data_IF_234997653615
#
_entry.id   IF_234997653615
#
_cell.length_a   1.000
_cell.length_b   1.000
_cell.length_c   1.000
_cell.angle_alpha   90.00
_cell.angle_beta   90.00
_cell.angle_gamma   90.00
#
_symmetry.space_group_name_H-M   'P 1'
#
loop_
_entity.id
_entity.type
_entity.pdbx_description
1 polymer ?
#
# COMPACT_ATOMS: atom_id res chain seq x y z
N UNK A 1 -9.83 2.21 5.52
CA UNK A 1 -9.51 2.76 6.64
C UNK A 1 -9.30 2.54 7.70
N UNK A 2 -10.48 1.40 8.42
CA UNK A 2 -10.65 0.87 9.56
C UNK A 2 -8.91 -0.42 9.45
N UNK A 3 -8.83 -1.37 8.58
CA UNK A 3 -7.96 -1.86 8.70
C UNK A 3 -6.22 -1.57 8.71
N UNK A 4 -6.30 -0.11 8.27
CA UNK A 4 -5.30 0.84 8.20
C UNK A 4 -5.14 1.52 9.43
N UNK A 5 -6.13 1.41 10.27
CA UNK A 5 -5.74 2.20 11.67
C UNK A 5 -5.31 1.27 12.44
N UNK A 6 -6.11 0.24 12.49
CA UNK A 6 -5.71 -1.40 13.48
C UNK A 6 -4.37 -2.06 12.84
N UNK A 7 -4.17 -1.80 11.64
CA UNK A 7 -2.46 -2.00 11.54
C UNK A 7 -1.44 -0.89 12.18
N UNK A 8 -2.02 0.24 12.10
CA UNK A 8 -0.91 1.58 12.44
C UNK A 8 -1.11 1.16 14.21
N UNK A 9 -1.63 0.60 14.88
CA UNK A 9 -2.08 -0.08 16.55
C UNK A 9 -0.79 -1.23 16.12
N UNK A 10 -0.89 -2.57 15.10
CA UNK A 10 -0.10 -3.75 15.50
C UNK A 10 1.38 -3.55 15.55
N UNK A 11 1.56 -2.25 14.68
CA UNK A 11 3.15 -1.94 14.04
C UNK A 11 3.35 -1.33 15.67
N UNK A 12 2.69 -0.82 16.23
CA UNK A 12 3.29 0.21 17.11
C UNK A 12 3.93 -1.26 17.97
N UNK A 13 2.73 -1.91 18.51
CA UNK A 13 2.87 -3.10 19.25
C UNK A 13 4.29 -4.49 19.13
N UNK A 14 4.01 -4.65 17.99
CA UNK A 14 5.19 -5.10 17.50
C UNK A 14 6.71 -4.23 17.77
N UNK A 15 6.89 -3.26 17.27
CA UNK A 15 8.01 -2.51 17.28
C UNK A 15 8.47 -2.12 18.67
N UNK A 16 7.60 -1.91 19.46
CA UNK A 16 7.66 -1.85 20.81
C UNK A 16 8.52 -2.95 21.67
N UNK A 17 7.97 -4.42 21.48
CA UNK A 17 8.04 -5.58 21.57
C UNK A 17 9.92 -5.88 21.12
N UNK A 18 9.75 -5.50 19.97
CA UNK A 18 11.18 -5.76 19.23
C UNK A 18 12.27 -4.90 19.76
N UNK A 19 12.25 -3.83 20.63
CA UNK A 19 12.84 -2.87 21.30
C UNK A 19 12.75 -3.27 22.13
N UNK A 20 12.67 -4.27 22.88
CA UNK A 20 12.14 -4.22 24.57
C UNK A 20 11.92 -3.32 25.12
N UNK A 21 11.25 -2.26 24.34
CA UNK A 21 11.00 -0.87 25.19
C UNK A 21 9.22 -0.57 25.22
N UNK A 22 8.97 0.11 26.27
CA UNK A 22 7.63 0.73 26.22
C UNK A 22 7.01 1.54 25.35
N UNK A 23 5.55 1.14 24.54
CA UNK A 23 5.00 1.68 23.58
C UNK A 23 5.11 3.72 23.52
N UNK A 24 6.04 4.15 24.73
CA UNK A 24 6.09 5.49 24.75
C UNK A 24 7.44 5.75 24.49
N UNK A 25 8.88 4.18 24.66
CA UNK A 25 9.54 4.86 24.07
C UNK A 25 9.89 4.84 22.69
N UNK A 26 8.93 3.67 22.38
CA UNK A 26 9.18 3.64 20.77
C UNK A 26 8.82 4.69 19.94
N UNK A 27 7.59 5.53 20.39
CA UNK A 27 7.32 6.72 19.54
C UNK A 27 8.46 7.95 19.46
N UNK A 28 9.49 8.01 20.67
CA UNK A 28 10.40 8.76 20.52
C UNK A 28 11.13 8.42 19.66
N UNK A 29 11.26 7.44 19.27
CA UNK A 29 12.36 7.14 17.51
C UNK A 29 11.31 8.07 16.45
N UNK A 30 12.92 7.87 15.54
CA UNK A 30 12.48 7.98 13.79
C UNK A 30 11.25 7.31 13.53
N UNK A 31 11.09 6.29 14.35
CA UNK A 31 9.74 5.57 13.68
C UNK A 31 8.21 6.20 13.90
N UNK A 32 8.66 6.05 15.52
CA UNK A 32 7.80 6.87 16.40
C UNK A 32 6.83 7.94 15.79
N UNK A 33 7.92 9.13 15.28
CA UNK A 33 7.64 10.07 14.69
C UNK A 33 6.68 10.03 13.33
N UNK A 34 7.33 9.04 12.81
CA UNK A 34 6.55 8.68 11.29
C UNK A 34 5.16 7.64 11.26
N UNK A 35 4.98 7.41 12.44
CA UNK A 35 4.06 6.61 12.83
C UNK A 35 3.16 7.35 13.55
N UNK A 36 3.54 8.83 14.07
CA UNK A 36 2.21 9.69 14.28
C UNK A 36 2.22 10.55 13.26
N UNK A 37 2.61 10.46 11.94
CA UNK A 37 2.48 11.11 11.13
C UNK A 37 1.31 10.10 10.38
N UNK A 38 1.53 9.52 10.23
CA UNK A 38 0.52 7.84 9.64
C UNK A 38 -0.34 7.86 10.35
N UNK A 39 -0.79 8.35 11.44
CA UNK A 39 -1.63 8.34 12.57
C UNK A 39 -3.00 9.21 12.51
N UNK A 40 -2.00 10.40 12.09
CA UNK A 40 -3.14 11.70 12.18
C UNK A 40 -4.05 12.15 10.77
N UNK A 41 -2.93 11.33 9.54
CA UNK A 41 -3.18 11.01 8.19
C UNK A 41 -4.44 10.06 8.28
N UNK A 42 -4.06 8.99 8.91
CA UNK A 42 -5.76 7.91 9.15
C UNK A 42 -6.70 8.52 9.66
N UNK A 43 -6.31 9.34 10.67
CA UNK A 43 -7.79 9.55 11.66
C UNK A 43 -8.36 11.55 10.37
N UNK A 44 -7.86 11.89 9.66
CA UNK A 44 -8.15 13.04 8.59
C UNK A 44 -8.98 12.01 8.04
N UNK A 45 -8.38 11.05 7.19
CA UNK A 45 -9.17 9.89 6.49
C UNK A 45 -10.74 9.63 6.96
N UNK A 46 -10.45 9.02 8.39
CA UNK A 46 -11.38 8.63 8.60
C UNK A 46 -12.77 9.65 9.08
N UNK A 47 -12.24 10.63 9.24
CA UNK A 47 -12.96 11.96 9.94
C UNK A 47 -13.66 12.49 7.93
N UNK A 48 -12.74 12.59 7.31
CA UNK A 48 -13.43 13.02 5.76
C UNK A 48 -14.65 11.66 5.36
N UNK A 49 -14.28 10.49 5.68
CA UNK A 49 -15.25 9.99 4.86
C UNK A 49 -16.60 9.60 5.66
N UNK A 50 -16.23 10.07 7.28
CA UNK A 50 -17.47 9.88 8.24
C UNK A 50 -18.29 11.07 7.56
N UNK A 51 -18.05 12.30 7.37
CA UNK A 51 -18.88 13.62 6.80
C UNK A 51 -18.95 13.54 5.49
N UNK A 52 -18.41 12.79 4.78
CA UNK A 52 -19.25 12.31 2.95
C UNK A 52 -20.04 11.93 3.61
N UNK A 53 -19.91 10.52 4.29
CA UNK A 53 -21.27 9.75 4.06
C UNK A 53 -22.16 9.93 5.15
N UNK A 54 -22.53 10.92 6.15
CA UNK A 54 -23.23 11.53 6.62
C UNK A 54 -23.87 12.71 5.52
N UNK A 55 -23.20 13.41 5.05
CA UNK A 55 -23.71 14.52 4.34
C UNK A 55 -24.21 14.49 3.18
N UNK A 56 -23.89 12.91 2.21
CA UNK A 56 -24.74 12.35 1.12
C UNK A 56 -23.86 13.57 -0.01
N UNK A 57 -23.08 14.13 -0.32
CA UNK A 57 -22.81 14.83 -1.19
C UNK A 57 -21.01 14.86 -1.42
N UNK A 58 -20.82 14.58 -2.14
CA UNK A 58 -19.51 14.21 -2.46
C UNK A 58 -19.09 15.50 -3.41
N UNK A 59 -17.91 16.41 -3.06
CA UNK A 59 -17.57 17.66 -4.20
C UNK A 59 -16.09 16.71 -4.31
N UNK A 60 -15.57 17.73 -5.55
CA UNK A 60 -14.49 17.11 -6.06
C UNK A 60 -13.39 17.09 -5.44
N UNK A 61 -13.58 18.72 -4.42
CA UNK A 61 -12.42 19.18 -3.11
C UNK A 61 -12.39 17.92 -2.15
N UNK A 62 -13.36 16.70 -1.93
CA UNK A 62 -13.67 16.20 -0.71
C UNK A 62 -12.71 14.73 -1.36
N UNK A 63 -12.51 14.62 -2.75
CA UNK A 63 -12.57 13.56 -3.71
C UNK A 63 -10.87 13.49 -3.90
N UNK A 64 -10.48 15.26 -4.06
CA UNK A 64 -8.92 15.79 -3.90
C UNK A 64 -8.12 15.41 -3.00
N UNK A 65 -8.64 15.83 -1.73
CA UNK A 65 -8.58 15.70 -0.47
C UNK A 65 -7.67 14.15 0.13
N UNK A 66 -9.20 13.15 0.06
CA UNK A 66 -8.67 11.97 0.04
C UNK A 66 -7.53 10.84 -0.62
N UNK A 67 -7.17 11.94 -2.50
CA UNK A 67 -6.42 10.91 -2.88
C UNK A 67 -5.02 11.61 -2.37
N UNK A 68 -4.74 12.75 -2.02
CA UNK A 68 -3.53 13.68 -1.46
C UNK A 68 -3.10 12.53 -0.50
N UNK A 69 -4.15 12.65 0.69
CA UNK A 69 -4.00 11.54 1.99
C UNK A 69 -3.49 10.68 1.92
N UNK A 70 -3.85 10.11 1.02
CA UNK A 70 -3.84 8.67 0.40
C UNK A 70 -2.21 8.41 -0.50
N UNK A 71 -1.80 9.50 -0.98
CA UNK A 71 -0.46 9.36 -1.15
C UNK A 71 0.36 9.60 -0.34
N UNK A 72 0.08 10.68 0.55
CA UNK A 72 0.40 10.72 1.61
C UNK A 72 0.71 10.00 2.75
N UNK A 73 -0.14 9.14 2.85
CA UNK A 73 0.33 7.74 3.50
C UNK A 73 0.98 6.44 3.30
N UNK A 74 0.83 6.30 1.55
CA UNK A 74 1.93 5.50 0.79
C UNK A 74 3.77 6.30 1.12
N UNK A 75 3.42 7.62 1.19
CA UNK A 75 4.80 8.22 1.39
C UNK A 75 5.27 7.69 3.05
N UNK A 76 4.72 7.76 3.86
CA UNK A 76 5.21 7.18 5.39
C UNK A 76 5.38 5.56 5.57
N UNK A 77 5.02 5.12 4.76
CA UNK A 77 5.29 3.36 4.38
C UNK A 77 7.14 3.15 4.04
N UNK A 78 6.97 4.56 2.65
CA UNK A 78 8.40 4.28 2.53
C UNK A 78 9.48 4.94 3.28
N UNK A 79 8.74 5.80 3.92
CA UNK A 79 10.02 6.52 5.20
C UNK A 79 10.12 5.15 6.41
N UNK A 80 9.02 4.49 6.81
CA UNK A 80 9.31 3.25 7.71
C UNK A 80 10.00 2.28 6.80
N UNK A 81 10.38 2.06 5.28
CA UNK A 81 11.45 0.82 5.01
C UNK A 81 12.48 1.21 4.74
N UNK A 82 13.15 0.32 4.51
CA UNK A 82 14.74 0.25 3.89
C UNK A 82 15.16 1.50 3.33
N UNK A 83 14.22 1.74 2.02
CA UNK A 83 14.73 3.27 1.08
C UNK A 83 15.26 4.25 2.05
N UNK A 84 14.48 4.89 3.18
CA UNK A 84 14.54 5.57 4.15
C UNK A 84 16.30 5.63 4.96
N UNK A 85 16.23 4.22 5.26
CA UNK A 85 17.73 3.75 5.84
C UNK A 85 18.97 4.05 4.88
N UNK A 86 18.74 3.87 3.68
CA UNK A 86 19.93 3.79 3.05
C UNK A 86 20.41 5.27 2.23
N UNK A 87 19.54 6.32 2.78
CA UNK A 87 19.86 7.42 2.09
C UNK A 87 20.22 7.89 0.38
N UNK A 88 19.86 7.00 -0.10
CA UNK A 88 19.53 6.87 -1.62
C UNK A 88 18.47 7.50 -2.17
N UNK A 89 19.04 8.83 -3.02
CA UNK A 89 17.32 9.23 -3.41
C UNK A 89 16.69 8.38 -4.33
N UNK A 90 17.80 7.14 -5.44
CA UNK A 90 16.84 6.69 -6.24
C UNK A 90 16.37 5.32 -5.46
N UNK A 91 16.68 4.81 -4.22
CA UNK A 91 15.67 3.89 -3.41
C UNK A 91 14.96 4.11 -3.26
N UNK A 92 14.87 5.54 -2.41
CA UNK A 92 13.29 6.36 -1.77
C UNK A 92 12.60 6.52 -2.89
N UNK A 93 12.61 6.96 -3.99
CA UNK A 93 11.79 6.98 -5.14
C UNK A 93 10.85 5.74 -5.64
N UNK A 94 11.89 4.79 -5.49
CA UNK A 94 11.87 3.19 -5.96
C UNK A 94 10.77 2.62 -5.53
N UNK A 95 10.97 2.92 -4.02
CA UNK A 95 10.14 2.07 -3.14
C UNK A 95 9.05 2.66 -2.78
N UNK A 96 8.70 4.38 -3.22
CA UNK A 96 7.81 4.62 -3.42
C UNK A 96 6.86 4.35 -4.33
N UNK A 97 7.48 4.57 -5.57
CA UNK A 97 6.69 4.04 -6.75
C UNK A 97 6.67 2.37 -6.88
N UNK A 98 7.16 1.54 -6.44
CA UNK A 98 7.16 -0.49 -6.04
C UNK A 98 5.76 -0.11 -4.90
N UNK A 99 5.30 0.63 -3.62
CA UNK A 99 4.67 0.83 -2.83
C UNK A 99 3.51 1.33 -3.31
N UNK A 100 3.49 2.53 -4.25
CA UNK A 100 2.39 2.92 -5.16
C UNK A 100 1.26 2.15 -5.96
N UNK A 101 2.00 1.28 -6.86
CA UNK A 101 2.51 0.33 -8.15
C UNK A 101 1.52 -1.06 -7.10
N UNK A 102 2.38 -1.66 -6.07
CA UNK A 102 1.18 -2.48 -5.08
C UNK A 102 0.43 -2.32 -4.72
N UNK A 103 -0.47 -0.83 -4.30
CA UNK A 103 -1.32 -0.88 -3.34
C UNK A 103 -2.33 -0.08 -4.43
N UNK A 104 -2.09 0.12 -5.91
CA UNK A 104 -3.04 0.73 -7.47
C UNK A 104 -3.67 -1.56 -7.56
N UNK A 105 -2.22 -2.01 -7.69
CA UNK A 105 -2.77 -3.88 -7.99
C UNK A 105 -3.91 -4.40 -6.97
N UNK A 106 -3.40 -4.79 -5.52
CA UNK A 106 -4.31 -4.91 -4.47
C UNK A 106 -5.61 -4.18 -4.31
N UNK A 107 -5.62 -3.07 -3.93
CA UNK A 107 -6.69 -2.00 -4.00
C UNK A 107 -7.44 -2.59 -5.36
N UNK A 108 -6.79 -2.68 -6.57
CA UNK A 108 -7.68 -2.58 -7.97
C UNK A 108 -8.97 -4.14 -7.58
N UNK A 109 -7.67 -5.46 -7.12
CA UNK A 109 -8.14 -6.48 -6.97
C UNK A 109 -9.30 -6.79 -6.39
N UNK A 110 -9.69 -5.76 -5.17
CA UNK A 110 -10.17 -5.60 -4.28
C UNK A 110 -11.67 -5.11 -4.90
N UNK A 111 -11.68 -4.11 -5.63
CA UNK A 111 -12.57 -3.31 -6.10
C UNK A 111 -13.21 -4.17 -6.90
N UNK A 112 -11.94 -4.93 -8.12
CA UNK A 112 -12.62 -5.33 -9.15
C UNK A 112 -13.59 -6.75 -8.65
N UNK A 113 -13.24 -7.65 -7.23
CA UNK A 113 -13.89 -8.89 -7.05
C UNK A 113 -15.22 -8.43 -6.01
N UNK A 114 -15.16 -7.02 -5.27
CA UNK A 114 -16.09 -6.73 -4.33
C UNK A 114 -17.18 -5.97 -4.89
N UNK A 115 -16.56 -4.89 -5.70
CA UNK A 115 -17.66 -3.97 -6.47
C UNK A 115 -17.91 -3.92 -7.92
N UNK A 116 -17.00 -4.44 -8.80
CA UNK A 116 -17.09 -4.07 -10.13
C UNK A 116 -17.91 -5.28 -10.81
N UNK A 117 -17.57 -6.75 -10.00
CA UNK A 117 -18.05 -7.61 -10.38
C UNK A 117 -19.46 -8.35 -10.25
N UNK A 118 -20.11 -7.60 -8.56
CA UNK A 118 -21.32 -7.72 -8.12
C UNK A 118 -22.52 -6.63 -8.82
N UNK A 119 -21.29 -5.26 -9.69
CA UNK A 119 -22.19 -4.28 -10.24
C UNK A 119 -22.43 -4.71 -11.63
N UNK A 120 -21.92 -5.38 -12.26
CA UNK A 120 -22.13 -6.14 -13.77
C UNK A 120 -23.34 -7.30 -13.30
N UNK A 121 -22.99 -8.40 -12.25
CA UNK A 121 -23.94 -9.38 -12.08
C UNK A 121 -25.39 -8.97 -12.05
N UNK A 122 -25.60 -7.82 -11.66
CA UNK A 122 -26.84 -6.87 -11.85
C UNK A 122 -27.64 -6.01 -12.42
N UNK A 123 -27.13 -6.08 -13.71
CA UNK A 123 -27.06 -5.24 -14.79
C UNK A 123 -28.00 -6.79 -15.61
N UNK A 124 -28.22 -6.32 -16.79
CA UNK A 124 -29.34 -6.50 -18.11
C UNK A 124 -28.65 -7.30 -18.73
N UNK A 125 -28.79 -8.59 -19.10
CA UNK A 125 -28.10 -9.39 -19.72
C UNK A 125 -27.20 -8.66 -20.90
N UNK A 126 -28.05 -7.86 -21.87
CA UNK A 126 -27.15 -6.93 -23.09
C UNK A 126 -26.40 -5.99 -22.86
N UNK A 127 -26.49 -5.49 -21.58
CA UNK A 127 -25.84 -4.28 -20.52
C UNK A 127 -24.00 -5.01 -20.33
N UNK A 128 -24.93 -6.27 -19.66
CA UNK A 128 -23.52 -6.82 -18.58
C UNK A 128 -22.56 -7.30 -19.45
N UNK A 129 -22.99 -7.83 -20.59
CA UNK A 129 -22.10 -8.41 -22.25
C UNK A 129 -21.11 -7.13 -22.38
N UNK A 130 -21.74 -6.16 -23.01
CA UNK A 130 -21.53 -5.13 -23.19
C UNK A 130 -20.26 -4.15 -22.66
N UNK A 131 -20.50 -4.03 -20.93
CA UNK A 131 -20.01 -3.71 -19.75
C UNK A 131 -18.62 -4.61 -19.66
N UNK A 132 -19.08 -5.71 -19.57
CA UNK A 132 -17.85 -7.34 -19.71
C UNK A 132 -16.93 -7.10 -20.33
N UNK A 133 -17.17 -6.78 -21.79
CA UNK A 133 -16.34 -6.83 -23.29
C UNK A 133 -15.11 -5.43 -22.63
N UNK A 134 -15.75 -4.66 -21.83
CA UNK A 134 -14.82 -3.40 -22.42
C UNK A 134 -14.01 -3.12 -20.61
N UNK A 135 -14.44 -3.81 -19.36
CA UNK A 135 -14.12 -3.57 -18.10
C UNK A 135 -13.01 -4.37 -18.13
N UNK A 136 -13.82 -5.82 -18.67
CA UNK A 136 -12.91 -7.09 -17.78
C UNK A 136 -11.23 -6.36 -18.28
N UNK A 137 -11.16 -6.40 -19.73
CA UNK A 137 -9.89 -6.17 -20.24
C UNK A 137 -8.73 -5.23 -20.13
N UNK A 138 -9.84 -4.04 -20.29
CA UNK A 138 -8.88 -2.68 -19.31
C UNK A 138 -8.61 -2.94 -18.13
N UNK A 139 -9.30 -3.47 -17.00
CA UNK A 139 -8.15 -4.07 -15.80
C UNK A 139 -7.60 -5.25 -15.96
N UNK A 140 -7.48 -5.84 -16.69
CA UNK A 140 -6.66 -7.25 -16.80
C UNK A 140 -5.50 -6.72 -17.50
N UNK A 141 -5.34 -5.75 -18.19
CA UNK A 141 -4.27 -4.73 -19.09
C UNK A 141 -3.31 -3.96 -17.82
N UNK A 142 -4.23 -3.39 -17.23
CA UNK A 142 -3.42 -2.72 -15.90
C UNK A 142 -3.14 -3.65 -14.77
N UNK A 143 -3.56 -4.46 -14.83
CA UNK A 143 -3.19 -5.49 -13.40
C UNK A 143 -2.30 -6.20 -13.98
N UNK A 144 -1.41 -6.82 -15.38
CA UNK A 144 -0.30 -6.96 -16.21
C UNK A 144 0.67 -6.00 -15.68
N UNK A 145 0.13 -4.55 -16.32
CA UNK A 145 1.25 -3.40 -16.11
C UNK A 145 1.75 -3.55 -14.55
N UNK A 146 0.51 -3.47 -13.38
CA UNK A 146 1.31 -3.27 -12.73
C UNK A 146 1.84 -4.37 -11.67
N UNK A 147 1.65 -5.76 -11.73
CA UNK A 147 2.51 -7.11 -11.85
C UNK A 147 3.78 -6.59 -12.57
N UNK A 148 3.95 -6.53 -13.27
CA UNK A 148 5.27 -6.29 -14.18
C UNK A 148 6.13 -5.52 -13.41
N UNK A 149 5.60 -4.29 -12.81
CA UNK A 149 6.22 -2.98 -12.24
C UNK A 149 6.32 -3.65 -10.88
N UNK A 150 5.79 -4.02 -10.67
CA UNK A 150 5.87 -4.92 -8.95
C UNK A 150 7.15 -5.64 -8.77
N UNK A 151 7.27 -6.67 -10.04
CA UNK A 151 8.48 -7.50 -10.08
C UNK A 151 9.25 -7.16 -10.64
N UNK A 152 9.31 -6.09 -11.32
CA UNK A 152 10.81 -5.30 -11.75
C UNK A 152 11.53 -4.23 -10.63
N UNK A 153 10.25 -3.78 -9.92
CA UNK A 153 11.29 -2.90 -8.71
C UNK A 153 11.32 -3.26 -7.44
N UNK A 154 10.91 -4.87 -7.16
CA UNK A 154 11.27 -5.64 -5.83
C UNK A 154 12.36 -5.94 -5.32
N UNK A 155 12.81 -6.60 -6.73
CA UNK A 155 13.72 -6.81 -6.51
C UNK A 155 15.67 -6.16 -6.79
N UNK A 156 15.12 -4.82 -7.73
CA UNK A 156 15.58 -3.70 -8.05
C UNK A 156 15.91 -2.84 -7.17
N UNK A 157 14.82 -3.04 -5.71
CA UNK A 157 14.88 -2.34 -4.47
C UNK A 157 16.12 -2.99 -3.70
N UNK A 158 15.61 -4.12 -3.33
CA UNK A 158 16.66 -5.59 -2.52
C UNK A 158 17.85 -4.91 -3.13
N UNK A 159 18.44 -5.49 -4.36
CA UNK A 159 19.74 -4.98 -5.17
C UNK A 159 20.20 -3.63 -4.52
N UNK A 160 19.74 -2.16 -4.73
CA UNK A 160 19.95 -1.19 -3.93
C UNK A 160 20.57 -1.25 -2.79
N UNK A 161 19.77 -2.12 -1.73
CA UNK A 161 19.52 -1.84 -0.22
C UNK A 161 20.65 -2.47 0.02
N UNK A 162 20.83 -3.72 -0.42
CA UNK A 162 22.07 -5.18 0.19
C UNK A 162 22.63 -5.65 -1.37
N UNK A 163 23.44 -5.02 -1.31
CA UNK A 163 24.55 -5.28 -2.50
C UNK A 163 25.67 -6.70 -2.47
N UNK A 164 25.41 -7.16 -0.92
CA UNK A 164 26.41 -8.51 -0.62
C UNK A 164 25.07 -9.70 -1.02
N UNK A 165 25.11 -10.38 -1.71
CA UNK A 165 24.39 -11.55 -2.13
C UNK A 165 24.03 -12.98 -1.14
N UNK A 166 25.46 -12.59 -0.28
CA UNK A 166 25.57 -13.83 0.79
C UNK A 166 24.94 -13.55 2.22
N UNK A 167 24.47 -12.12 1.72
CA UNK A 167 24.13 -11.46 3.45
C UNK A 167 22.08 -12.01 3.72
N UNK A 168 22.12 -11.73 1.75
CA UNK A 168 20.78 -11.47 1.29
C UNK A 168 20.45 -12.99 1.67
N UNK A 169 20.77 -14.57 1.33
CA UNK A 169 20.16 -15.78 1.16
C UNK A 169 20.13 -16.03 2.72
N UNK A 170 21.33 -15.63 3.33
CA UNK A 170 21.14 -16.01 4.57
C UNK A 170 20.23 -15.66 5.56
N UNK A 171 19.80 -14.43 5.34
CA UNK A 171 18.74 -13.36 6.45
C UNK A 171 17.57 -13.55 6.32
N UNK A 172 16.89 -13.31 7.15
CA UNK A 172 15.19 -13.94 7.84
C UNK A 172 14.57 -12.85 6.61
N UNK A 173 14.89 -11.83 5.89
CA UNK A 173 14.39 -11.29 5.21
C UNK A 173 14.84 -11.78 3.57
N UNK A 174 15.73 -11.92 2.95
CA UNK A 174 16.15 -12.99 2.08
C UNK A 174 14.87 -13.93 1.51
N UNK A 175 15.08 -15.03 2.74
CA UNK A 175 13.70 -15.90 2.77
C UNK A 175 12.47 -15.53 2.66
N UNK A 176 11.97 -14.33 2.70
CA UNK A 176 10.87 -13.89 3.20
C UNK A 176 10.34 -13.56 1.42
N UNK A 177 11.60 -12.79 0.90
CA UNK A 177 11.62 -12.18 -0.70
C UNK A 177 11.49 -13.29 -1.24
N UNK A 178 12.21 -15.16 -1.25
CA UNK A 178 12.41 -15.90 -2.02
C UNK A 178 10.53 -16.24 -2.05
N UNK A 179 10.03 -16.68 -0.38
CA UNK A 179 9.16 -17.33 -0.73
C UNK A 179 7.98 -16.15 -1.27
N UNK A 180 8.09 -15.09 -1.48
CA UNK A 180 7.30 -13.97 -1.75
C UNK A 180 6.95 -14.18 -3.67
N UNK A 181 8.08 -14.36 -3.82
CA UNK A 181 8.26 -14.18 -4.99
C UNK A 181 7.83 -16.09 -5.74
N UNK A 182 8.25 -17.62 -4.59
CA UNK A 182 7.74 -18.54 -5.12
C UNK A 182 5.98 -18.67 -5.20
N UNK A 183 5.48 -17.85 -4.20
CA UNK A 183 4.20 -17.41 -4.22
C UNK A 183 3.64 -16.96 -5.37
N UNK A 184 4.19 -15.91 -5.50
CA UNK A 184 3.57 -15.29 -7.13
C UNK A 184 3.86 -15.67 -7.83
N UNK A 185 4.47 -16.74 -8.41
CA UNK A 185 5.09 -17.69 -9.43
C UNK A 185 4.25 -19.01 -9.72
#
# INVERSE_FOLDING_TARGET
MILVFVSNIIMLVVQSMRLEASALDAIQTTFGMTWLIRMIITIILLGIWFWIDKSKKTRIAHQIAMIIASLALIGTTTMMGHGAASEQFGAIVLDYIHNLVASVWIGGIIYFVFTLLPVLATLDENKREKMSLVMIPRFSIAFIIAVGIVIITGPTLMWLLESDVGLITESTYGKLIFAKIAIAT
#
